data_IF_777782067770
#
_entry.id   IF_777782067770
#
_cell.length_a   1.000
_cell.length_b   1.000
_cell.length_c   1.000
_cell.angle_alpha   90.00
_cell.angle_beta   90.00
_cell.angle_gamma   90.00
#
_symmetry.space_group_name_H-M   'P 1'
#
loop_
_entity.id
_entity.type
_entity.pdbx_description
1 polymer ?
#
# COMPACT_ATOMS: atom_id res chain seq x y z
N UNK A 1 -0.12 -13.40 -16.14
CA UNK A 1 -0.13 -13.35 -14.37
C UNK A 1 0.42 -12.09 -13.69
N UNK A 2 -0.19 -11.06 -13.01
CA UNK A 2 0.81 -9.88 -12.42
C UNK A 2 0.77 -10.55 -10.88
N UNK A 3 1.56 -9.71 -10.52
CA UNK A 3 1.80 -9.82 -9.13
C UNK A 3 1.81 -8.87 -8.30
N UNK A 4 1.07 -8.31 -7.14
CA UNK A 4 1.37 -6.89 -6.70
C UNK A 4 2.72 -7.58 -5.77
N UNK A 5 3.28 -5.67 -6.33
CA UNK A 5 4.35 -5.74 -5.44
C UNK A 5 4.32 -4.31 -4.84
N UNK A 6 3.52 -3.36 -4.83
CA UNK A 6 3.38 -1.93 -3.99
C UNK A 6 2.43 -1.57 -4.11
N UNK A 7 1.94 -1.38 -2.73
CA UNK A 7 0.62 -1.25 -2.11
C UNK A 7 0.74 0.28 -1.55
N UNK A 8 1.86 0.91 -1.50
CA UNK A 8 2.25 2.26 -0.40
C UNK A 8 0.91 3.64 -1.24
N UNK A 9 0.67 3.63 -2.16
CA UNK A 9 -0.19 4.64 -2.74
C UNK A 9 -1.64 4.04 -2.90
N UNK A 10 -2.24 2.34 -2.19
CA UNK A 10 -3.55 2.29 -2.47
C UNK A 10 -4.14 2.95 -1.64
N UNK A 11 -4.63 3.20 -0.25
CA UNK A 11 -5.52 3.87 0.32
C UNK A 11 -5.41 5.48 -0.05
N UNK A 12 -4.15 6.03 -0.42
CA UNK A 12 -4.26 7.51 -0.84
C UNK A 12 -4.65 8.06 -1.99
N UNK A 13 -4.43 7.29 -2.82
CA UNK A 13 -4.59 7.39 -4.57
C UNK A 13 -5.38 6.51 -5.26
N UNK A 14 -5.92 5.10 -4.66
CA UNK A 14 -6.58 4.35 -5.37
C UNK A 14 -5.44 3.36 -6.29
N UNK A 15 -3.86 3.59 -6.47
CA UNK A 15 -3.12 2.84 -6.73
C UNK A 15 -2.17 2.24 -6.36
N UNK A 16 -2.06 0.86 -7.24
CA UNK A 16 -1.41 0.05 -6.51
C UNK A 16 0.12 -0.30 -7.95
N UNK A 17 1.20 -0.99 -7.14
CA UNK A 17 2.10 -1.42 -8.35
C UNK A 17 2.31 -2.65 -8.73
N UNK A 18 1.72 -3.26 -10.33
CA UNK A 18 1.99 -4.44 -10.36
C UNK A 18 3.31 -5.17 -11.22
N UNK A 19 3.58 -6.25 -11.31
CA UNK A 19 4.85 -6.81 -11.67
C UNK A 19 4.98 -8.07 -12.11
N UNK A 20 5.79 -7.94 -13.68
CA UNK A 20 5.58 -9.41 -14.28
C UNK A 20 6.94 -10.23 -13.41
N UNK A 21 6.53 -11.67 -13.35
CA UNK A 21 7.44 -12.87 -12.65
C UNK A 21 7.91 -12.60 -11.34
N UNK A 22 6.58 -12.37 -10.44
CA UNK A 22 7.09 -12.05 -9.10
C UNK A 22 7.41 -10.83 -8.20
N UNK A 23 7.10 -10.85 -6.72
CA UNK A 23 7.56 -9.92 -6.45
C UNK A 23 8.68 -9.14 -6.35
N UNK A 24 9.23 -8.18 -6.71
CA UNK A 24 10.24 -6.85 -6.87
C UNK A 24 10.85 -6.48 -5.56
N UNK A 25 11.95 -6.44 -5.13
CA UNK A 25 12.73 -6.51 -4.16
C UNK A 25 13.62 -5.31 -4.37
N UNK A 26 14.40 -4.59 -3.47
CA UNK A 26 15.44 -3.63 -3.75
C UNK A 26 16.61 -4.43 -3.71
N UNK A 27 17.31 -4.01 -4.46
CA UNK A 27 18.57 -4.22 -4.62
C UNK A 27 19.45 -5.15 -3.86
N UNK A 28 19.48 -4.49 -2.43
CA UNK A 28 20.17 -4.97 -1.48
C UNK A 28 19.47 -5.80 -1.00
N UNK A 29 18.87 -6.56 -1.21
CA UNK A 29 18.12 -7.82 -0.09
C UNK A 29 18.65 -9.11 -0.50
N UNK A 30 19.58 -9.30 -1.99
CA UNK A 30 19.77 -10.30 -2.24
C UNK A 30 21.03 -9.84 -2.97
N UNK A 31 22.03 -8.58 -2.65
CA UNK A 31 23.29 -8.58 -3.77
C UNK A 31 24.03 -7.48 -2.29
N UNK A 32 25.57 -7.64 -2.62
CA UNK A 32 25.96 -6.42 -1.84
C UNK A 32 25.83 -5.14 -2.70
N UNK A 33 25.95 -4.20 -1.62
CA UNK A 33 26.03 -2.33 -2.28
C UNK A 33 26.74 -2.43 -3.83
N UNK A 34 26.25 -2.33 -4.99
CA UNK A 34 27.13 -2.23 -6.31
C UNK A 34 26.61 -1.21 -6.92
N UNK A 35 27.07 0.16 -7.38
CA UNK A 35 26.46 0.93 -8.04
C UNK A 35 26.19 0.42 -9.35
N UNK A 36 26.39 -0.06 -10.36
CA UNK A 36 26.20 -1.02 -11.33
C UNK A 36 25.04 -2.11 -11.47
N UNK A 37 25.20 -2.81 -10.71
CA UNK A 37 24.20 -3.66 -10.64
C UNK A 37 23.21 -2.85 -9.62
N UNK A 38 23.18 -1.89 -9.14
CA UNK A 38 21.91 -1.08 -8.59
C UNK A 38 21.19 -0.63 -9.69
N UNK A 39 21.78 -0.03 -10.36
CA UNK A 39 21.41 1.01 -12.02
C UNK A 39 20.77 -0.20 -12.53
N UNK A 40 21.38 -1.73 -13.18
CA UNK A 40 20.84 -2.31 -13.91
C UNK A 40 19.61 -2.92 -13.24
N UNK A 41 19.15 -2.98 -11.68
CA UNK A 41 18.20 -3.12 -11.34
C UNK A 41 17.22 -2.12 -11.49
N UNK A 42 17.33 -1.28 -11.27
CA UNK A 42 16.65 -0.02 -11.20
C UNK A 42 15.93 -0.42 -12.68
N UNK A 43 16.61 -0.70 -13.92
CA UNK A 43 16.48 -0.58 -15.25
C UNK A 43 15.21 -1.91 -15.50
N UNK A 44 15.56 -3.02 -14.53
CA UNK A 44 14.66 -4.56 -14.55
C UNK A 44 13.42 -4.03 -13.94
N UNK A 45 13.16 -3.35 -12.89
CA UNK A 45 12.20 -3.25 -12.52
C UNK A 45 10.78 -2.81 -13.02
N UNK A 46 11.57 -1.04 -13.59
CA UNK A 46 10.89 -0.17 -14.45
C UNK A 46 10.01 -1.07 -15.88
N UNK A 47 10.63 -1.96 -16.22
CA UNK A 47 10.53 -2.58 -17.29
C UNK A 47 9.62 -3.90 -17.01
N UNK A 48 9.61 -4.22 -15.80
CA UNK A 48 8.62 -5.71 -15.00
C UNK A 48 7.60 -4.98 -14.44
N UNK A 49 7.38 -3.65 -14.42
CA UNK A 49 6.41 -2.89 -13.45
C UNK A 49 5.48 -2.18 -14.21
N UNK A 50 3.93 -2.36 -13.59
CA UNK A 50 3.11 -1.20 -14.22
C UNK A 50 1.93 -1.24 -12.76
N UNK A 51 1.66 0.53 -12.97
CA UNK A 51 0.68 1.27 -11.75
C UNK A 51 -0.61 0.86 -12.29
N UNK A 52 -1.12 0.25 -11.62
CA UNK A 52 -2.77 -0.26 -11.38
C UNK A 52 -3.31 1.33 -10.76
N UNK A 53 -4.57 1.59 -11.80
CA UNK A 53 -4.52 2.96 -11.45
C UNK A 53 -6.58 3.18 -11.57
N UNK A 54 -7.03 3.30 -10.71
CA UNK A 54 -8.37 3.51 -10.51
C UNK A 54 -8.98 4.70 -11.69
N UNK A 55 -7.91 5.92 -12.48
CA UNK A 55 -8.66 6.79 -12.74
C UNK A 55 -8.48 7.84 -12.10
N UNK A 56 -9.10 8.09 -10.80
CA UNK A 56 -9.48 9.29 -10.05
C UNK A 56 -8.18 10.05 -9.59
N UNK A 57 -8.47 11.28 -9.50
CA UNK A 57 -7.29 12.06 -9.07
C UNK A 57 -8.02 12.55 -7.45
N UNK A 58 -8.63 11.66 -7.13
CA UNK A 58 -8.86 12.19 -5.44
C UNK A 58 -7.81 11.39 -4.38
N UNK A 59 -7.87 12.41 -3.50
CA UNK A 59 -6.90 11.81 -2.44
C UNK A 59 -7.57 11.37 -1.32
N UNK A 60 -7.31 9.94 -0.65
CA UNK A 60 -8.13 9.24 0.29
C UNK A 60 -9.74 8.99 -0.05
N UNK A 61 -9.44 8.28 -1.39
CA UNK A 61 -11.07 8.06 -1.96
C UNK A 61 -11.92 7.36 -0.85
N UNK A 62 -12.83 7.50 -0.94
CA UNK A 62 -14.18 6.64 -0.11
C UNK A 62 -14.18 5.34 -0.57
N UNK A 63 -13.98 5.50 -2.22
CA UNK A 63 -14.12 3.87 -2.49
C UNK A 63 -12.74 3.75 -3.83
N UNK A 64 -12.47 2.32 -3.60
CA UNK A 64 -11.57 2.02 -4.98
C UNK A 64 -12.11 1.36 -5.26
N UNK A 65 -12.79 1.45 -6.63
CA UNK A 65 -13.21 0.85 -7.66
C UNK A 65 -12.82 -0.86 -7.54
N UNK A 66 -11.54 -0.93 -7.97
CA UNK A 66 -10.76 -2.55 -8.31
C UNK A 66 -10.68 -2.93 -6.73
N UNK A 67 -11.06 -2.96 -5.79
CA UNK A 67 -11.15 -3.15 -4.50
C UNK A 67 -12.68 -3.83 -4.33
N UNK A 68 -13.18 -4.56 -3.80
CA UNK A 68 -14.79 -4.97 -3.68
C UNK A 68 -15.30 -3.78 -2.48
N UNK A 69 -16.20 -3.35 -2.69
CA UNK A 69 -16.51 -2.20 -2.15
C UNK A 69 -16.47 -1.65 -0.20
N UNK A 70 -15.82 -0.79 -0.55
CA UNK A 70 -15.20 -0.51 1.65
C UNK A 70 -14.83 -1.65 1.93
N UNK A 71 -13.36 -1.72 1.54
CA UNK A 71 -12.03 -2.43 1.87
C UNK A 71 -12.81 -3.18 3.38
N UNK A 72 -14.16 -4.08 3.15
CA UNK A 72 -14.66 -4.49 4.07
C UNK A 72 -13.82 -5.62 4.72
N UNK A 73 -13.95 -5.24 6.30
CA UNK A 73 -12.96 -6.47 7.44
C UNK A 73 -13.04 -8.06 6.69
N UNK A 74 -12.49 -8.99 5.94
CA UNK A 74 -12.02 -9.76 5.33
C UNK A 74 -11.31 -9.66 3.87
N UNK A 75 -10.87 -8.92 3.26
CA UNK A 75 -10.15 -9.04 2.11
C UNK A 75 -9.49 -7.38 2.04
N UNK A 76 -8.10 -7.84 2.58
CA UNK A 76 -7.17 -6.68 2.01
C UNK A 76 -6.02 -7.46 1.05
N UNK A 77 -6.44 -6.36 -0.41
CA UNK A 77 -4.89 -7.28 -1.16
C UNK A 77 -3.70 -6.78 -0.20
N UNK A 78 -2.63 -8.03 -0.95
CA UNK A 78 -1.31 -7.62 -0.25
C UNK A 78 -0.64 -8.23 -1.22
N UNK A 79 0.55 -7.49 -1.01
CA UNK A 79 2.07 -7.90 -1.57
C UNK A 79 1.93 -9.37 -1.58
N UNK A 80 2.57 -9.84 -2.93
CA UNK A 80 2.42 -11.30 -3.35
C UNK A 80 0.93 -11.87 -3.77
N UNK A 81 0.11 -11.04 -3.89
CA UNK A 81 -1.34 -11.95 -4.53
C UNK A 81 -0.96 -11.39 -6.05
N UNK A 82 -1.78 -12.47 -6.71
CA UNK A 82 -1.34 -12.50 -8.36
C UNK A 82 -2.73 -12.00 -9.16
N UNK A 83 -2.81 -11.16 -9.53
CA UNK A 83 -3.90 -11.00 -11.10
C UNK A 83 -4.10 -11.85 -12.42
N UNK A 84 -4.89 -12.33 -12.90
CA UNK A 84 -5.10 -12.76 -13.62
C UNK A 84 -5.73 -11.92 -14.86
N UNK A 85 -5.69 -11.72 -16.21
CA UNK A 85 -6.78 -11.13 -17.31
C UNK A 85 -7.08 -9.82 -16.67
N UNK A 86 -6.31 -8.61 -16.69
CA UNK A 86 -6.28 -7.85 -16.52
C UNK A 86 -6.37 -7.03 -18.16
N UNK A 87 -7.36 -6.17 -18.17
CA UNK A 87 -7.66 -5.71 -19.18
C UNK A 87 -7.75 -3.84 -19.00
N UNK A 88 -7.08 -3.31 -19.69
CA UNK A 88 -7.56 -1.75 -19.47
C UNK A 88 -7.08 -0.63 -20.75
N UNK A 89 -7.27 0.71 -20.28
CA UNK A 89 -6.33 1.57 -21.25
C UNK A 89 -4.86 1.93 -20.63
N UNK A 90 -4.08 1.77 -21.36
CA UNK A 90 -2.84 2.06 -21.03
C UNK A 90 -2.83 4.26 -21.21
N UNK A 91 -2.07 4.51 -19.99
CA UNK A 91 -1.50 6.06 -19.79
C UNK A 91 -0.16 5.76 -19.64
N UNK A 92 0.50 7.20 -20.06
CA UNK A 92 1.97 7.79 -19.57
C UNK A 92 1.85 9.02 -19.09
N UNK A 93 1.31 8.90 -17.93
CA UNK A 93 1.30 10.17 -16.86
C UNK A 93 2.02 9.80 -15.13
N UNK A 94 1.93 11.55 -14.88
CA UNK A 94 2.13 11.51 -13.02
C UNK A 94 0.60 10.74 -12.87
N UNK A 95 0.81 10.25 -11.22
CA UNK A 95 -0.59 9.64 -10.81
C UNK A 95 -1.29 10.87 -10.27
N UNK A 96 -2.15 10.56 -9.35
CA UNK A 96 -3.24 11.37 -8.64
C UNK A 96 -2.08 11.89 -7.44
N UNK A 97 -2.44 13.41 -7.43
CA UNK A 97 -1.24 14.43 -6.38
C UNK A 97 -0.13 15.05 -7.48
N UNK A 98 -0.06 14.72 -7.88
CA UNK A 98 0.71 15.58 -9.28
C UNK A 98 2.42 15.54 -8.89
N UNK A 99 2.70 14.61 -7.79
CA UNK A 99 3.92 14.76 -7.65
C UNK A 99 4.29 13.56 -7.66
N UNK A 100 5.60 13.20 -8.41
CA UNK A 100 6.30 11.46 -8.46
C UNK A 100 6.90 11.55 -10.29
N UNK A 101 7.29 10.63 -10.65
CA UNK A 101 7.58 9.75 -11.98
C UNK A 101 6.67 10.28 -12.57
N UNK A 102 6.84 10.69 -14.10
CA UNK A 102 5.77 9.97 -14.90
C UNK A 102 6.06 8.27 -15.38
N UNK A 103 4.89 7.42 -15.23
CA UNK A 103 5.10 6.35 -15.40
C UNK A 103 3.95 5.69 -16.23
N UNK A 104 3.63 4.65 -16.78
CA UNK A 104 3.01 3.65 -17.54
C UNK A 104 1.97 2.94 -16.21
N UNK A 105 0.56 3.82 -16.77
CA UNK A 105 -0.29 3.16 -16.13
C UNK A 105 -1.98 2.77 -16.55
N UNK A 106 -2.26 1.41 -16.11
CA UNK A 106 -3.07 0.88 -17.07
C UNK A 106 -4.58 1.13 -15.77
N UNK A 107 -5.46 1.90 -16.70
CA UNK A 107 -6.83 1.75 -16.04
C UNK A 107 -7.84 0.78 -16.21
N UNK A 108 -8.15 0.07 -15.23
CA UNK A 108 -9.17 -1.36 -15.88
C UNK A 108 -10.35 -0.81 -16.75
N UNK A 109 -10.95 -1.61 -17.55
CA UNK A 109 -12.01 -0.88 -18.21
C UNK A 109 -13.22 -2.37 -16.98
N UNK A 110 -12.62 -3.29 -16.42
CA UNK A 110 -13.84 -4.07 -16.06
C UNK A 110 -13.17 -4.35 -14.54
N UNK A 111 -13.88 -4.69 -13.81
CA UNK A 111 -13.10 -5.15 -12.30
C UNK A 111 -12.12 -6.27 -11.95
N UNK A 112 -10.56 -6.04 -11.54
CA UNK A 112 -10.07 -6.65 -11.87
C UNK A 112 -10.30 -8.04 -10.33
N UNK A 113 -9.82 -9.55 -11.09
CA UNK A 113 -10.01 -10.87 -9.87
C UNK A 113 -8.80 -10.34 -9.35
N UNK A 114 -8.46 -10.43 -8.04
CA UNK A 114 -7.19 -10.65 -7.19
C UNK A 114 -7.34 -12.22 -6.41
N UNK A 115 -6.28 -12.56 -6.46
CA UNK A 115 -6.05 -14.14 -6.17
C UNK A 115 -5.55 -13.78 -5.17
N UNK A 116 -5.88 -13.83 -3.73
CA UNK A 116 -5.10 -14.10 -2.50
C UNK A 116 -4.04 -15.62 -2.20
N UNK A 117 -3.09 -15.24 -2.85
CA UNK A 117 -1.36 -16.16 -2.97
C UNK A 117 -0.66 -16.15 -1.81
N UNK A 118 -0.69 -14.96 -0.93
CA UNK A 118 -0.20 -14.29 0.16
C UNK A 118 -1.01 -14.49 1.28
N UNK A 119 -1.68 -14.68 2.03
CA UNK A 119 -3.15 -14.70 3.10
C UNK A 119 -1.97 -14.51 4.33
N UNK A 120 -2.75 -13.30 5.07
CA UNK A 120 -2.51 -13.27 6.09
C UNK A 120 -2.44 -14.41 7.19
N UNK A 121 -1.36 -14.79 7.75
CA UNK A 121 -1.57 -15.94 8.44
C UNK A 121 -2.01 -15.66 9.72
N UNK A 122 -2.27 -16.54 10.44
CA UNK A 122 -2.94 -16.53 11.94
C UNK A 122 -1.95 -16.07 13.06
N UNK A 123 -3.22 -15.63 14.13
CA UNK A 123 -2.32 -15.22 15.49
C UNK A 123 -0.84 -16.74 15.44
N UNK A 124 0.22 -16.02 15.87
CA UNK A 124 1.31 -17.73 16.12
C UNK A 124 0.73 -18.02 17.59
N UNK A 125 0.99 -19.27 17.21
CA UNK A 125 0.92 -19.53 18.88
C UNK A 125 2.31 -20.15 19.39
N UNK A 126 2.09 -19.29 20.33
CA UNK A 126 3.17 -19.59 21.67
C UNK A 126 3.02 -19.77 22.91
N UNK A 127 3.77 -21.26 23.01
CA UNK A 127 3.98 -21.74 24.54
C UNK A 127 4.32 -20.71 25.44
N UNK A 128 4.23 -21.02 26.88
CA UNK A 128 5.09 -20.67 28.29
C UNK A 128 3.88 -19.98 29.05
N UNK A 129 4.09 -19.98 29.93
CA UNK A 129 3.30 -19.55 31.01
C UNK A 129 3.56 -17.42 31.16
N UNK A 130 4.05 -17.13 30.39
CA UNK A 130 3.83 -15.34 29.99
C UNK A 130 4.00 -15.04 28.48
N UNK A 131 3.63 -14.53 27.87
CA UNK A 131 3.19 -14.38 26.53
C UNK A 131 3.67 -12.64 26.24
N UNK A 132 4.46 -12.36 25.85
CA UNK A 132 4.95 -10.78 25.30
C UNK A 132 5.27 -10.60 24.05
N UNK A 133 4.50 -9.63 23.76
CA UNK A 133 4.40 -8.81 22.35
C UNK A 133 4.49 -7.62 22.22
N UNK A 134 5.78 -7.47 20.75
CA UNK A 134 5.56 -6.13 20.96
C UNK A 134 5.59 -5.75 19.39
N UNK A 135 4.62 -4.45 19.51
CA UNK A 135 3.24 -4.04 18.31
C UNK A 135 4.36 -2.22 17.68
N UNK A 136 4.38 -2.37 16.58
CA UNK A 136 4.80 -0.68 16.44
C UNK A 136 3.08 -0.57 16.40
N UNK A 137 2.53 0.26 16.52
CA UNK A 137 0.58 0.90 15.94
C UNK A 137 1.02 2.02 15.81
N UNK A 138 2.49 2.51 15.04
CA UNK A 138 2.38 3.53 14.15
C UNK A 138 2.23 5.00 14.79
N UNK A 139 0.86 5.82 14.39
CA UNK A 139 0.68 7.05 15.10
C UNK A 139 -0.66 6.78 15.83
N UNK A 140 -1.22 5.34 16.65
CA UNK A 140 -1.93 5.47 17.55
C UNK A 140 -2.41 6.28 18.54
N UNK A 141 -3.04 6.84 18.76
CA UNK A 141 -3.64 7.45 19.79
C UNK A 141 -4.93 7.43 20.26
N UNK A 142 -5.32 7.53 22.02
CA UNK A 142 -6.48 7.11 22.56
C UNK A 142 -7.03 8.87 22.60
N UNK A 143 -6.46 9.63 21.58
CA UNK A 143 -7.30 10.96 21.66
C UNK A 143 -7.37 11.44 20.28
N UNK A 144 -8.48 11.97 19.63
CA UNK A 144 -8.63 12.41 18.23
C UNK A 144 -7.60 13.59 18.56
N UNK A 145 -6.91 13.87 17.22
CA UNK A 145 -6.22 14.84 17.18
C UNK A 145 -6.91 16.46 16.46
N UNK A 146 -7.30 17.38 17.65
CA UNK A 146 -8.25 18.39 16.97
C UNK A 146 -7.81 19.94 16.19
N UNK A 147 -6.86 19.19 15.74
CA UNK A 147 -5.81 20.30 14.54
C UNK A 147 -5.28 21.46 15.61
N UNK A 148 -5.30 21.32 17.18
CA UNK A 148 -4.63 22.76 18.28
C UNK A 148 -2.93 22.40 18.00
N UNK A 149 -2.56 21.16 17.33
CA UNK A 149 -1.27 21.21 16.90
C UNK A 149 0.24 20.99 18.14
N UNK A 150 -0.56 20.83 19.50
CA UNK A 150 0.01 20.81 20.71
C UNK A 150 0.82 19.77 21.00
N UNK A 151 1.12 18.60 20.52
CA UNK A 151 1.26 17.26 21.10
C UNK A 151 2.80 17.19 21.68
N UNK A 152 2.76 15.80 22.50
CA UNK A 152 4.10 15.82 22.89
C UNK A 152 4.07 16.06 24.41
N UNK A 153 5.54 16.15 25.32
CA UNK A 153 5.24 16.03 26.72
C UNK A 153 5.53 17.82 27.00
N UNK A 154 5.74 18.26 25.97
CA UNK A 154 6.22 20.00 25.90
C UNK A 154 5.43 21.03 25.02
N UNK A 155 4.49 20.36 24.46
CA UNK A 155 3.13 20.83 23.86
C UNK A 155 3.83 21.62 22.72
N UNK A 156 4.93 20.71 21.83
CA UNK A 156 5.90 21.61 20.74
C UNK A 156 5.60 20.77 19.49
N UNK A 157 5.05 19.84 19.44
CA UNK A 157 4.73 18.61 18.92
C UNK A 157 3.48 18.63 18.01
N UNK A 158 3.97 18.41 16.07
CA UNK A 158 2.78 18.41 15.83
C UNK A 158 1.91 17.19 15.90
N UNK A 159 0.90 16.94 16.20
CA UNK A 159 0.19 15.83 16.58
C UNK A 159 0.14 14.93 15.08
N UNK A 160 0.10 13.30 15.64
CA UNK A 160 -0.11 12.74 14.43
C UNK A 160 -1.32 11.34 14.50
N UNK A 161 -2.32 11.47 15.35
CA UNK A 161 -3.25 10.84 15.64
C UNK A 161 -4.40 10.92 14.92
N UNK A 162 -5.47 10.39 15.02
CA UNK A 162 -6.62 9.86 13.92
C UNK A 162 -7.31 11.59 14.43
N UNK A 163 -7.83 12.26 13.14
CA UNK A 163 -8.42 13.69 13.12
C UNK A 163 -9.86 13.59 13.50
N UNK A 164 -10.29 12.46 13.41
CA UNK A 164 -11.82 12.37 14.22
C UNK A 164 -12.45 10.88 14.97
N UNK A 165 -13.37 11.18 15.71
CA UNK A 165 -13.38 9.79 16.34
C UNK A 165 -13.37 8.50 14.84
N UNK A 166 -14.53 9.01 13.59
CA UNK A 166 -14.89 8.22 12.62
C UNK A 166 -13.45 7.56 11.56
N UNK A 167 -12.18 8.42 12.09
CA UNK A 167 -10.98 7.68 11.69
C UNK A 167 -10.50 6.69 12.87
N UNK A 168 -10.18 7.24 13.87
CA UNK A 168 -9.69 6.30 15.22
C UNK A 168 -10.52 5.35 15.49
N UNK A 169 -11.97 5.18 15.21
CA UNK A 169 -12.83 4.18 14.85
C UNK A 169 -12.61 2.83 13.10
N UNK A 170 -11.75 3.17 12.41
CA UNK A 170 -11.06 2.71 11.56
C UNK A 170 -10.01 2.26 11.99
N UNK A 171 -9.31 2.96 12.77
CA UNK A 171 -7.89 2.77 13.38
C UNK A 171 -7.56 1.40 13.82
N UNK A 172 -8.82 1.01 14.72
CA UNK A 172 -9.28 0.06 15.76
C UNK A 172 -9.77 -1.15 15.16
N UNK A 173 -10.34 -1.24 13.85
CA UNK A 173 -10.46 -2.49 12.58
C UNK A 173 -9.66 -3.06 12.31
#
# INVERSE_FOLDING_TARGET
TLTVTNLRNLERFGTLTLSEGGLLYQYTNYNSPDIDGYNAHKNLVARRSIVLDDGLRAENPSEIHYLEAGNTAGYSVRAGDSLADLTGNLRYSRGAGGNGDETWRLMPTGDPTFESVNPRPGAPSVGGSIRVASFNVLNYFSTVDSGQGNCGPQGDSACRGADSDAELTRQLE
#
